data_IF_424410701296
#
_entry.id   IF_424410701296
#
_cell.length_a   1.000
_cell.length_b   1.000
_cell.length_c   1.000
_cell.angle_alpha   90.00
_cell.angle_beta   90.00
_cell.angle_gamma   90.00
#
_symmetry.space_group_name_H-M   'P 1'
#
loop_
_entity.id
_entity.type
_entity.pdbx_description
1 polymer ?
#
# COMPACT_ATOMS: atom_id res chain seq x y z
N UNK A 1 34.42 -93.40 73.92
CA UNK A 1 34.74 -93.68 72.40
C UNK A 1 33.63 -92.75 71.44
N UNK A 2 34.13 -91.58 71.17
CA UNK A 2 33.16 -90.76 70.33
C UNK A 2 33.91 -90.62 68.90
N UNK A 3 33.54 -90.90 67.94
CA UNK A 3 33.73 -90.70 66.48
C UNK A 3 33.65 -89.61 65.91
N UNK A 4 33.73 -88.56 65.91
CA UNK A 4 33.34 -87.69 64.90
C UNK A 4 33.36 -87.77 63.73
N UNK A 5 32.53 -87.66 62.43
CA UNK A 5 32.21 -87.95 61.45
C UNK A 5 32.68 -86.40 60.79
N UNK A 6 33.51 -86.43 59.98
CA UNK A 6 34.05 -85.15 58.80
C UNK A 6 32.90 -84.45 58.36
N UNK A 7 32.60 -83.51 58.61
CA UNK A 7 31.97 -82.73 57.30
C UNK A 7 32.83 -82.59 55.71
N UNK A 8 31.68 -83.21 54.91
CA UNK A 8 31.76 -82.78 54.00
C UNK A 8 31.47 -81.42 53.28
N UNK A 9 32.71 -80.75 52.49
CA UNK A 9 32.33 -79.37 52.17
C UNK A 9 31.88 -79.84 50.57
N UNK A 10 30.57 -78.87 50.00
CA UNK A 10 29.96 -78.84 49.56
C UNK A 10 30.92 -78.39 48.12
N UNK A 11 31.27 -78.90 46.77
CA UNK A 11 32.23 -78.42 45.85
C UNK A 11 31.47 -76.68 45.71
N UNK A 12 32.26 -75.76 45.91
CA UNK A 12 31.99 -74.29 45.18
C UNK A 12 31.89 -74.78 43.35
N UNK A 13 30.76 -74.62 43.31
CA UNK A 13 30.65 -74.50 41.62
C UNK A 13 31.05 -73.17 41.01
N UNK A 14 32.32 -73.69 40.22
CA UNK A 14 33.09 -72.47 39.55
C UNK A 14 31.97 -71.74 38.47
N UNK A 15 31.11 -70.49 38.36
CA UNK A 15 30.77 -70.43 37.72
C UNK A 15 31.52 -70.08 36.05
N UNK A 16 30.98 -70.67 35.28
CA UNK A 16 32.02 -70.44 33.48
C UNK A 16 32.24 -69.60 33.39
N UNK A 17 33.41 -68.92 32.98
CA UNK A 17 33.70 -67.38 32.63
C UNK A 17 32.86 -67.36 31.69
N UNK A 18 32.42 -67.97 30.58
CA UNK A 18 31.29 -67.71 29.43
C UNK A 18 30.26 -66.94 29.76
N UNK A 19 29.50 -67.64 31.03
CA UNK A 19 28.68 -67.02 31.23
C UNK A 19 28.75 -65.82 32.07
N UNK A 20 30.13 -65.12 33.27
CA UNK A 20 30.09 -64.46 33.31
C UNK A 20 30.20 -62.95 32.28
N UNK A 21 30.79 -63.38 31.03
CA UNK A 21 30.74 -62.54 29.99
C UNK A 21 29.43 -62.18 29.24
N UNK A 22 28.37 -63.23 29.20
CA UNK A 22 27.05 -63.03 28.91
C UNK A 22 26.49 -62.58 30.01
N UNK A 23 26.25 -62.22 31.11
CA UNK A 23 25.53 -61.46 32.19
C UNK A 23 26.21 -59.84 32.09
N UNK A 24 27.54 -59.81 32.41
CA UNK A 24 28.14 -58.14 31.33
C UNK A 24 27.68 -57.61 30.36
N UNK A 25 27.65 -58.32 29.13
CA UNK A 25 27.22 -57.90 28.20
C UNK A 25 25.70 -57.69 27.99
N UNK A 26 24.80 -58.35 29.20
CA UNK A 26 23.35 -58.09 28.74
C UNK A 26 23.30 -57.08 30.23
N UNK A 27 24.01 -57.09 31.07
CA UNK A 27 23.70 -55.67 32.06
C UNK A 27 24.12 -54.40 30.83
N UNK A 28 25.45 -54.67 30.34
CA UNK A 28 25.63 -53.39 29.50
C UNK A 28 24.73 -52.53 28.41
N UNK A 29 24.30 -53.68 28.04
CA UNK A 29 22.85 -53.20 26.90
C UNK A 29 22.01 -52.87 27.78
N UNK A 30 21.78 -53.55 29.01
CA UNK A 30 20.18 -52.94 30.10
C UNK A 30 20.85 -51.32 30.26
N UNK A 31 22.13 -51.31 30.55
CA UNK A 31 22.48 -49.79 31.18
C UNK A 31 22.13 -48.67 29.72
N UNK A 32 22.35 -49.19 28.40
CA UNK A 32 22.68 -48.20 27.55
C UNK A 32 20.96 -48.26 27.07
N UNK A 33 20.14 -49.05 26.81
CA UNK A 33 19.14 -48.86 27.13
C UNK A 33 18.24 -48.34 27.83
N UNK A 34 18.53 -48.10 29.16
CA UNK A 34 18.06 -47.32 30.11
C UNK A 34 18.34 -45.83 29.45
N UNK A 35 19.69 -45.70 29.51
CA UNK A 35 19.83 -44.47 29.14
C UNK A 35 19.29 -43.82 27.96
N UNK A 36 19.11 -44.42 26.88
CA UNK A 36 18.58 -44.40 25.92
C UNK A 36 17.32 -43.72 25.86
N UNK A 37 16.66 -44.44 26.66
CA UNK A 37 15.31 -44.30 27.35
C UNK A 37 15.30 -43.12 27.81
N UNK A 38 16.20 -42.94 29.28
CA UNK A 38 16.23 -41.51 29.78
C UNK A 38 16.38 -40.33 29.17
N UNK A 39 16.97 -40.71 28.11
CA UNK A 39 17.54 -39.29 27.54
C UNK A 39 16.61 -39.19 26.29
N UNK A 40 15.71 -39.78 26.03
CA UNK A 40 14.31 -39.62 25.26
C UNK A 40 13.33 -38.77 25.56
N UNK A 41 13.07 -39.31 27.00
CA UNK A 41 12.06 -38.85 28.56
C UNK A 41 12.21 -37.22 28.36
N UNK A 42 13.84 -37.24 28.55
CA UNK A 42 14.06 -35.90 28.82
C UNK A 42 14.23 -34.86 27.49
N UNK A 43 14.10 -35.21 26.40
CA UNK A 43 14.14 -34.43 25.09
C UNK A 43 12.36 -34.85 24.64
N UNK A 44 11.69 -35.32 24.73
CA UNK A 44 10.36 -35.58 24.89
C UNK A 44 9.59 -34.24 26.12
N UNK A 45 9.92 -34.18 27.06
CA UNK A 45 10.14 -33.39 28.18
C UNK A 45 10.41 -32.11 27.88
N UNK A 46 11.35 -31.84 27.25
CA UNK A 46 12.06 -30.27 26.67
C UNK A 46 11.27 -30.13 25.75
N UNK A 47 10.89 -30.77 24.95
CA UNK A 47 9.93 -30.97 23.52
C UNK A 47 8.57 -30.30 23.97
N UNK A 48 7.86 -31.04 24.91
CA UNK A 48 6.74 -30.21 25.37
C UNK A 48 6.72 -28.85 26.19
N UNK A 49 7.78 -28.62 26.99
CA UNK A 49 7.87 -27.32 27.62
C UNK A 49 8.20 -25.98 26.26
N UNK A 50 8.86 -26.08 25.59
CA UNK A 50 9.23 -25.76 24.36
C UNK A 50 8.23 -25.41 23.73
N UNK A 51 7.11 -26.26 23.10
CA UNK A 51 6.03 -26.26 22.49
C UNK A 51 4.77 -25.19 23.65
N UNK A 52 5.15 -25.41 24.98
CA UNK A 52 4.13 -24.66 25.11
C UNK A 52 4.69 -23.05 25.55
N UNK A 53 5.90 -22.82 25.41
CA UNK A 53 6.27 -21.65 25.32
C UNK A 53 6.01 -21.14 24.12
N UNK A 54 6.19 -21.85 22.88
CA UNK A 54 5.72 -21.35 21.85
C UNK A 54 4.90 -20.71 21.83
N UNK A 55 3.27 -21.63 21.80
CA UNK A 55 2.34 -20.66 22.38
C UNK A 55 2.13 -19.76 22.55
N UNK A 56 2.98 -19.49 24.04
CA UNK A 56 2.61 -18.34 25.17
C UNK A 56 2.83 -17.36 24.39
N UNK A 57 4.49 -17.33 23.64
CA UNK A 57 4.23 -16.18 22.82
C UNK A 57 4.16 -15.95 21.88
N UNK A 58 3.39 -16.50 20.81
CA UNK A 58 2.23 -16.17 19.76
C UNK A 58 1.19 -16.21 20.13
N UNK A 59 0.46 -16.29 21.39
CA UNK A 59 -0.44 -15.68 22.26
C UNK A 59 -0.27 -14.43 22.84
N UNK A 60 1.03 -14.11 23.33
CA UNK A 60 1.32 -12.66 23.88
C UNK A 60 1.61 -11.95 22.62
N UNK A 61 1.91 -12.30 21.74
CA UNK A 61 2.22 -11.38 20.57
C UNK A 61 0.87 -10.82 19.91
N UNK A 62 0.06 -11.85 19.69
CA UNK A 62 -1.52 -11.74 19.57
C UNK A 62 -2.36 -10.41 20.49
N UNK A 63 -2.06 -10.54 21.67
CA UNK A 63 -2.49 -9.76 22.71
C UNK A 63 -1.90 -7.90 22.62
N UNK A 64 -0.60 -8.08 21.81
CA UNK A 64 -0.32 -6.48 21.55
C UNK A 64 -1.40 -5.84 20.80
N UNK A 65 -2.02 -6.62 19.59
CA UNK A 65 -3.04 -6.06 18.50
C UNK A 65 -4.54 -6.53 18.62
N UNK A 66 -4.49 -6.87 19.56
CA UNK A 66 -6.17 -7.81 19.76
C UNK A 66 -6.23 -7.45 21.35
N UNK A 67 -7.08 -6.71 21.69
CA UNK A 67 -8.09 -6.85 23.11
C UNK A 67 -7.95 -8.24 23.70
N UNK A 68 -9.12 -8.94 23.03
CA UNK A 68 -9.28 -10.49 23.37
C UNK A 68 -9.34 -11.38 21.86
N UNK A 69 -9.22 -12.14 22.24
CA UNK A 69 -9.37 -13.46 21.07
C UNK A 69 -9.34 -14.67 21.59
N UNK A 70 -10.28 -15.27 20.46
CA UNK A 70 -10.49 -17.71 20.78
C UNK A 70 -9.25 -17.49 20.14
N UNK A 71 -8.89 -19.02 20.36
CA UNK A 71 -7.95 -19.87 20.29
C UNK A 71 -9.02 -21.33 19.49
N UNK A 72 -8.83 -21.12 18.14
CA UNK A 72 -9.45 -22.27 17.54
C UNK A 72 -8.04 -23.79 16.89
N UNK A 73 -8.42 -24.66 18.05
CA UNK A 73 -7.24 -25.75 17.99
C UNK A 73 -7.87 -26.54 16.45
N UNK A 74 -6.88 -26.97 15.41
CA UNK A 74 -6.94 -28.26 14.86
C UNK A 74 -5.68 -29.00 14.80
N UNK A 75 -5.70 -30.40 15.02
CA UNK A 75 -4.44 -31.26 14.71
C UNK A 75 -4.81 -32.28 13.46
N UNK A 76 -3.81 -32.34 12.68
CA UNK A 76 -3.89 -33.45 11.48
C UNK A 76 -2.78 -34.04 11.40
N UNK A 77 -2.42 -35.74 12.27
CA UNK A 77 -1.34 -36.20 12.04
C UNK A 77 -0.29 -35.45 12.85
N UNK A 78 0.98 -35.15 12.47
CA UNK A 78 1.96 -34.16 12.82
C UNK A 78 1.88 -33.04 12.83
N UNK A 79 0.99 -32.20 12.36
CA UNK A 79 0.63 -30.57 12.45
C UNK A 79 -0.58 -30.34 13.28
N UNK A 80 0.03 -29.70 13.96
CA UNK A 80 -1.00 -28.91 14.92
C UNK A 80 -1.21 -27.88 14.80
N UNK A 81 -2.26 -26.64 14.13
CA UNK A 81 -2.85 -25.54 13.92
C UNK A 81 -3.61 -25.29 15.19
N UNK A 82 -3.12 -23.77 15.27
CA UNK A 82 -4.12 -22.93 16.22
C UNK A 82 -4.20 -21.78 15.23
N UNK A 83 -5.84 -21.38 15.27
CA UNK A 83 -6.15 -19.84 14.50
C UNK A 83 -6.68 -19.24 16.40
N UNK A 84 -5.66 -17.80 15.77
CA UNK A 84 -5.89 -16.70 17.37
C UNK A 84 -7.02 -15.73 16.61
N UNK A 85 -8.30 -16.10 16.58
CA UNK A 85 -8.97 -15.33 16.03
C UNK A 85 -9.43 -14.12 16.94
N UNK A 86 -9.32 -12.75 16.75
CA UNK A 86 -9.88 -11.69 17.18
C UNK A 86 -11.54 -11.90 17.80
N UNK A 87 -11.83 -10.99 19.14
CA UNK A 87 -13.20 -11.30 19.24
C UNK A 87 -13.66 -9.44 19.45
N UNK A 88 -15.37 -9.87 19.15
CA UNK A 88 -15.77 -8.53 19.41
C UNK A 88 -16.11 -8.45 20.94
N UNK A 89 -16.68 -7.25 21.63
CA UNK A 89 -17.20 -6.68 23.29
C UNK A 89 -17.54 -7.54 23.74
N UNK A 90 -18.63 -8.52 22.91
CA UNK A 90 -19.48 -10.23 23.69
C UNK A 90 -18.36 -11.32 23.92
N UNK A 91 -17.27 -10.98 23.49
CA UNK A 91 -16.44 -12.41 23.67
C UNK A 91 -16.63 -13.39 22.03
N UNK A 92 -17.13 -12.84 21.07
CA UNK A 92 -17.45 -14.27 19.83
C UNK A 92 -16.34 -13.89 18.99
N UNK A 93 -16.08 -14.86 18.70
CA UNK A 93 -15.11 -14.77 17.17
C UNK A 93 -15.63 -14.04 16.08
N UNK A 94 -14.71 -12.87 15.82
CA UNK A 94 -15.26 -11.57 14.79
C UNK A 94 -15.32 -12.44 13.13
N UNK A 95 -16.69 -12.80 12.89
CA UNK A 95 -16.71 -13.88 11.88
C UNK A 95 -16.27 -13.60 9.97
N UNK A 96 -16.07 -12.24 10.69
CA UNK A 96 -15.78 -11.68 8.75
C UNK A 96 -13.73 -11.89 8.71
N UNK A 97 -13.15 -11.65 10.16
CA UNK A 97 -11.68 -12.48 10.29
C UNK A 97 -11.69 -13.65 10.20
N UNK A 98 -12.41 -14.69 10.76
CA UNK A 98 -12.32 -16.17 10.82
C UNK A 98 -12.54 -16.62 9.00
N UNK A 99 -13.88 -15.90 8.65
CA UNK A 99 -13.93 -16.21 6.95
C UNK A 99 -12.66 -15.93 5.98
N UNK A 100 -12.18 -15.04 6.24
CA UNK A 100 -11.01 -14.46 5.45
C UNK A 100 -9.48 -15.60 6.02
N UNK A 101 -9.33 -15.83 7.45
CA UNK A 101 -8.54 -16.49 7.80
C UNK A 101 -8.99 -17.92 7.29
N UNK A 102 -9.78 -18.40 7.23
CA UNK A 102 -10.23 -19.48 6.52
C UNK A 102 -9.54 -20.00 4.88
N UNK A 103 -9.84 -18.69 4.03
CA UNK A 103 -9.41 -18.79 3.12
C UNK A 103 -8.41 -18.60 2.60
N UNK A 104 -7.75 -18.19 3.52
CA UNK A 104 -5.63 -18.10 3.48
C UNK A 104 -5.21 -19.57 3.93
N UNK A 105 -5.86 -20.17 5.10
CA UNK A 105 -5.17 -21.06 5.40
C UNK A 105 -4.79 -22.28 4.77
N UNK A 106 -5.71 -22.34 3.67
CA UNK A 106 -5.37 -23.97 2.43
C UNK A 106 -4.36 -24.32 2.20
N UNK A 107 -3.61 -23.28 1.49
CA UNK A 107 -2.60 -23.12 0.81
C UNK A 107 -1.24 -23.86 1.58
N UNK A 108 -0.98 -22.98 2.99
CA UNK A 108 -0.21 -23.57 3.50
C UNK A 108 -0.70 -24.64 4.54
N UNK A 109 -1.92 -25.46 4.78
CA UNK A 109 -1.92 -26.48 4.63
C UNK A 109 -1.49 -27.59 3.79
N UNK A 110 -1.88 -27.36 2.94
CA UNK A 110 -1.86 -28.39 1.93
C UNK A 110 0.21 -28.65 1.73
N UNK A 111 1.08 -27.13 1.96
CA UNK A 111 2.39 -27.28 1.59
C UNK A 111 2.68 -28.11 3.15
N UNK A 112 2.27 -28.29 3.94
CA UNK A 112 2.46 -29.10 5.40
C UNK A 112 1.72 -30.54 5.61
N UNK A 113 0.97 -30.80 4.16
CA UNK A 113 0.06 -31.88 4.45
C UNK A 113 0.97 -33.08 4.49
N UNK A 114 1.43 -34.25 5.56
CA UNK A 114 1.94 -35.49 5.29
C UNK A 114 3.20 -35.31 6.17
N UNK A 115 3.27 -33.97 6.93
CA UNK A 115 4.95 -34.09 7.49
C UNK A 115 5.10 -34.59 8.24
N UNK A 116 6.38 -35.03 7.98
CA UNK A 116 7.07 -36.23 8.70
C UNK A 116 7.26 -35.93 10.23
N UNK A 117 7.20 -34.29 10.68
CA UNK A 117 7.84 -34.42 12.17
C UNK A 117 7.22 -33.69 12.26
N UNK A 118 6.66 -33.28 14.07
CA UNK A 118 5.77 -32.47 14.04
C UNK A 118 5.75 -30.96 14.00
N UNK A 119 4.58 -30.06 13.67
CA UNK A 119 4.92 -29.22 12.82
C UNK A 119 3.82 -28.07 13.91
N UNK A 120 4.09 -27.23 13.89
CA UNK A 120 3.23 -26.30 14.82
C UNK A 120 3.08 -24.82 13.40
N UNK A 121 1.78 -25.19 13.31
CA UNK A 121 1.10 -23.65 12.69
C UNK A 121 0.19 -22.99 13.28
N UNK A 122 0.71 -21.16 13.43
CA UNK A 122 -0.58 -20.30 13.72
C UNK A 122 -0.85 -19.21 12.94
N UNK A 123 -2.00 -19.32 12.79
CA UNK A 123 -2.62 -18.28 11.53
C UNK A 123 -3.51 -17.09 12.76
N UNK A 124 -3.07 -15.88 12.91
CA UNK A 124 -3.48 -14.60 13.23
C UNK A 124 -3.79 -13.64 12.48
N UNK A 125 -4.68 -12.78 13.32
CA UNK A 125 -5.17 -11.49 12.29
C UNK A 125 -4.77 -10.27 13.87
N UNK A 126 -4.03 -9.45 13.26
CA UNK A 126 -3.78 -8.23 13.97
C UNK A 126 -4.78 -7.05 13.43
N UNK A 127 -5.57 -6.11 14.00
CA UNK A 127 -6.23 -5.21 13.88
C UNK A 127 -5.33 -3.75 14.20
N UNK A 128 -5.37 -2.93 13.70
CA UNK A 128 -4.25 -1.53 13.75
C UNK A 128 -5.20 -0.58 13.30
N UNK A 129 -5.57 0.60 14.36
CA UNK A 129 -6.38 1.14 14.17
C UNK A 129 -5.63 2.67 13.06
N UNK A 130 -6.02 2.83 11.87
CA UNK A 130 -5.95 3.79 11.09
C UNK A 130 -6.11 5.15 11.32
N UNK A 131 -7.56 5.61 11.50
CA UNK A 131 -8.27 6.03 11.98
C UNK A 131 -10.00 6.39 12.77
N UNK A 132 -10.11 6.74 13.36
CA UNK A 132 -11.38 6.69 14.06
C UNK A 132 -12.31 5.37 13.39
N UNK A 133 -12.59 5.60 12.51
CA UNK A 133 -13.22 4.75 11.61
C UNK A 133 -12.78 3.85 10.03
N UNK A 134 -11.64 3.92 10.22
CA UNK A 134 -11.19 2.67 9.57
C UNK A 134 -10.04 1.81 10.61
N UNK A 135 -9.93 0.56 9.91
CA UNK A 135 -8.96 -0.25 10.48
C UNK A 135 -8.27 -1.24 9.90
N UNK A 136 -6.66 -1.63 9.53
CA UNK A 136 -6.06 -2.45 9.14
C UNK A 136 -5.66 -3.84 9.69
N UNK A 137 -6.01 -4.25 9.11
CA UNK A 137 -6.46 -6.06 9.58
C UNK A 137 -5.33 -6.66 8.39
N UNK A 138 -4.46 -7.22 9.36
CA UNK A 138 -2.99 -7.98 8.83
C UNK A 138 -3.29 -9.81 9.32
N UNK A 139 -2.57 -10.50 8.14
CA UNK A 139 -3.04 -11.74 8.38
C UNK A 139 -1.68 -12.61 8.18
N UNK A 140 -1.44 -12.81 9.30
CA UNK A 140 -0.30 -13.73 9.55
C UNK A 140 0.07 -14.94 9.69
N UNK A 141 0.95 -15.82 9.22
CA UNK A 141 1.63 -17.35 9.83
C UNK A 141 2.92 -17.66 10.11
N UNK A 142 3.09 -18.15 11.44
CA UNK A 142 4.01 -18.20 12.07
C UNK A 142 4.35 -20.33 11.93
N UNK A 143 5.56 -20.91 11.36
CA UNK A 143 5.41 -22.44 11.38
C UNK A 143 6.85 -22.41 11.95
N UNK A 144 6.74 -23.59 12.82
CA UNK A 144 7.63 -23.79 13.94
C UNK A 144 7.45 -25.83 13.65
N UNK A 145 8.71 -26.32 13.29
CA UNK A 145 8.93 -27.25 13.09
C UNK A 145 9.98 -28.17 14.18
N UNK A 146 9.45 -29.39 14.32
CA UNK A 146 10.59 -30.04 15.34
C UNK A 146 11.63 -30.45 15.14
N UNK A 147 12.32 -30.40 16.01
CA UNK A 147 14.31 -30.64 16.19
C UNK A 147 14.09 -32.11 16.81
N UNK A 148 15.58 -32.43 17.07
CA UNK A 148 15.81 -33.76 17.96
C UNK A 148 16.17 -32.81 19.23
N UNK A 149 16.29 -31.93 19.61
CA UNK A 149 15.57 -30.84 20.33
C UNK A 149 15.30 -29.48 20.10
N UNK A 150 14.08 -29.70 20.66
CA UNK A 150 13.42 -27.75 20.51
C UNK A 150 12.78 -27.91 19.41
N UNK A 151 12.29 -26.55 19.03
CA UNK A 151 11.78 -26.70 17.23
C UNK A 151 12.67 -25.15 16.83
N UNK A 152 12.41 -25.03 15.34
CA UNK A 152 12.86 -24.74 14.70
C UNK A 152 11.89 -23.41 13.93
N UNK A 153 11.79 -22.30 13.43
CA UNK A 153 10.80 -21.11 12.80
C UNK A 153 10.77 -21.28 11.71
N UNK A 154 9.94 -22.09 10.92
CA UNK A 154 10.70 -21.90 9.53
C UNK A 154 9.91 -21.11 8.57
N UNK A 155 8.86 -20.62 8.86
CA UNK A 155 8.46 -19.04 8.27
C UNK A 155 7.49 -18.30 9.12
N UNK A 156 7.90 -17.25 9.05
CA UNK A 156 7.04 -15.95 9.78
C UNK A 156 6.24 -15.07 8.03
N UNK A 157 5.31 -14.82 8.04
CA UNK A 157 4.82 -14.38 6.66
C UNK A 157 3.46 -13.65 6.60
N UNK A 158 3.36 -12.21 6.56
CA UNK A 158 2.05 -11.58 6.02
C UNK A 158 1.19 -12.78 4.83
N UNK A 159 0.52 -12.87 4.73
CA UNK A 159 -0.52 -13.78 4.24
C UNK A 159 -1.27 -12.86 3.26
N UNK A 160 -1.97 -11.74 3.91
CA UNK A 160 -2.50 -10.56 3.40
C UNK A 160 -2.88 -9.58 4.31
N UNK A 161 -3.70 -8.80 3.80
CA UNK A 161 -4.34 -7.19 4.51
C UNK A 161 -5.14 -7.04 4.23
N UNK A 162 -5.89 -6.13 5.04
CA UNK A 162 -7.22 -5.67 4.52
C UNK A 162 -7.59 -4.39 5.45
N UNK A 163 -7.53 -3.25 4.56
CA UNK A 163 -8.54 -2.10 4.97
C UNK A 163 -10.04 -2.48 5.17
N UNK A 164 -10.57 -1.99 6.35
CA UNK A 164 -12.15 -1.99 6.96
C UNK A 164 -12.73 -0.85 7.28
N UNK A 165 -13.61 -0.83 7.32
CA UNK A 165 -14.54 -0.18 8.23
C UNK A 165 -14.67 -0.59 9.45
N UNK A 166 -14.23 0.38 10.87
CA UNK A 166 -14.08 0.17 12.12
C UNK A 166 -15.06 -0.93 13.11
N UNK A 167 -16.21 -0.34 12.59
CA UNK A 167 -17.97 -0.67 13.05
C UNK A 167 -18.43 -1.77 12.30
N UNK A 168 -18.26 -2.18 10.98
CA UNK A 168 -19.29 -3.04 10.43
C UNK A 168 -17.75 -3.89 9.73
N UNK A 169 -16.23 -3.79 9.71
CA UNK A 169 -15.60 -4.38 9.14
C UNK A 169 -15.85 -5.00 7.35
N UNK A 170 -16.34 -4.00 7.01
CA UNK A 170 -17.22 -4.01 5.48
C UNK A 170 -15.87 -3.48 4.81
N UNK A 171 -15.00 -3.97 3.59
CA UNK A 171 -14.02 -3.22 3.10
C UNK A 171 -14.03 -1.95 2.41
N UNK A 172 -12.85 -1.02 2.97
CA UNK A 172 -12.94 0.07 2.82
C UNK A 172 -11.61 0.27 1.91
N UNK A 173 -12.06 0.82 0.56
CA UNK A 173 -11.35 1.49 0.04
C UNK A 173 -10.61 2.29 0.00
N UNK A 174 -8.94 2.55 -0.02
CA UNK A 174 -7.78 3.73 0.31
C UNK A 174 -8.08 5.04 -0.48
N UNK A 175 -9.57 4.41 -1.79
CA UNK A 175 -9.41 5.99 -2.02
C UNK A 175 -10.69 6.83 -1.50
N UNK A 176 -10.78 6.24 -0.24
CA UNK A 176 -11.99 6.78 0.56
C UNK A 176 -11.22 8.16 1.37
N UNK A 177 -9.77 7.67 1.63
CA UNK A 177 -9.46 8.78 2.37
C UNK A 177 -9.04 10.00 2.21
N UNK A 178 -9.02 10.14 0.30
CA UNK A 178 -8.89 11.39 -0.05
C UNK A 178 -9.82 12.02 -0.72
N UNK A 179 -9.85 13.03 -0.86
CA UNK A 179 -10.78 14.31 -1.44
C UNK A 179 -11.12 14.39 -2.95
N UNK A 180 -10.04 13.69 -3.94
CA UNK A 180 -10.55 13.72 -5.25
C UNK A 180 -9.24 13.06 -5.93
N UNK A 181 -10.46 11.83 -6.54
CA UNK A 181 -9.82 10.57 -6.71
C UNK A 181 -8.79 10.96 -8.28
N UNK A 182 -9.06 11.83 -9.04
CA UNK A 182 -8.20 12.18 -10.23
C UNK A 182 -7.21 12.88 -10.18
N UNK A 183 -7.17 13.89 -8.58
CA UNK A 183 -5.86 14.36 -8.16
C UNK A 183 -4.89 13.36 -7.45
N UNK A 184 -5.59 12.42 -6.94
CA UNK A 184 -4.87 11.44 -7.02
C UNK A 184 -4.01 10.38 -7.54
N UNK A 185 -4.92 9.84 -8.95
CA UNK A 185 -4.52 9.59 -9.87
C UNK A 185 -2.61 10.35 -10.67
N UNK A 186 -3.33 11.80 -10.68
CA UNK A 186 -2.29 12.61 -11.53
C UNK A 186 -1.01 12.51 -10.50
N UNK A 187 -1.22 12.36 -8.90
CA UNK A 187 -0.31 12.46 -8.39
C UNK A 187 0.45 11.08 -8.36
N UNK A 188 0.09 9.82 -8.29
CA UNK A 188 0.60 8.66 -8.78
C UNK A 188 1.61 8.35 -10.05
N UNK A 189 0.35 9.39 -11.26
CA UNK A 189 1.36 9.23 -12.46
C UNK A 189 2.44 10.40 -12.37
N UNK A 190 2.05 11.24 -11.80
CA UNK A 190 3.43 12.39 -12.09
C UNK A 190 4.87 11.83 -11.20
N UNK A 191 4.52 10.97 -9.88
CA UNK A 191 5.96 10.10 -9.04
C UNK A 191 6.17 9.32 -10.12
N UNK A 192 5.21 8.26 -10.84
CA UNK A 192 5.85 7.53 -12.01
C UNK A 192 6.77 7.95 -13.09
N UNK A 193 6.03 9.31 -13.54
CA UNK A 193 7.27 9.84 -14.36
C UNK A 193 8.53 10.25 -14.02
N UNK A 194 8.64 10.74 -12.85
CA UNK A 194 9.73 11.56 -12.17
C UNK A 194 10.68 10.84 -12.19
N UNK A 195 10.21 9.14 -11.42
CA UNK A 195 10.76 7.31 -11.02
C UNK A 195 11.58 7.19 -12.40
N UNK A 196 10.60 7.49 -13.50
CA UNK A 196 10.69 6.88 -15.11
C UNK A 196 11.88 7.76 -15.42
N UNK A 197 11.79 9.12 -15.62
CA UNK A 197 13.07 9.89 -15.92
C UNK A 197 14.08 9.86 -14.77
N UNK A 198 14.32 9.86 -13.84
CA UNK A 198 15.43 9.32 -12.99
C UNK A 198 16.15 8.73 -13.29
N UNK A 199 15.45 7.48 -13.70
CA UNK A 199 16.08 5.62 -14.10
C UNK A 199 16.50 6.25 -16.10
N UNK A 200 15.95 7.21 -16.57
CA UNK A 200 16.78 7.56 -18.03
C UNK A 200 15.44 6.27 -18.93
N UNK A 201 14.66 5.76 -18.59
CA UNK A 201 13.08 5.57 -19.15
C UNK A 201 12.87 5.96 -20.00
N UNK A 202 12.87 5.00 -21.48
CA UNK A 202 11.87 5.42 -22.44
C UNK A 202 10.27 5.86 -22.38
N UNK A 203 9.77 6.53 -23.18
CA UNK A 203 8.56 6.64 -22.71
C UNK A 203 7.64 5.51 -23.57
N UNK A 204 7.76 4.93 -24.01
CA UNK A 204 6.47 3.36 -24.07
C UNK A 204 7.22 2.32 -22.38
N UNK A 205 7.97 2.70 -21.80
CA UNK A 205 8.24 1.93 -20.80
C UNK A 205 7.45 2.56 -19.08
N UNK A 206 7.82 3.98 -19.62
CA UNK A 206 7.14 4.85 -18.49
C UNK A 206 5.42 4.86 -18.59
N UNK A 207 4.90 4.77 -20.05
CA UNK A 207 3.43 4.53 -20.17
C UNK A 207 3.11 3.58 -19.58
N UNK A 208 4.14 2.40 -19.68
CA UNK A 208 3.44 0.74 -19.00
C UNK A 208 3.56 1.36 -17.54
N UNK A 209 4.14 2.00 -16.47
CA UNK A 209 3.92 2.18 -15.20
C UNK A 209 2.58 3.29 -15.14
N UNK A 210 2.66 4.46 -15.95
CA UNK A 210 1.68 5.33 -15.36
C UNK A 210 -0.05 4.76 -15.78
N UNK A 211 -0.11 3.82 -16.91
CA UNK A 211 -0.91 3.13 -17.26
C UNK A 211 -2.02 2.27 -15.39
N UNK A 212 -0.99 2.31 -14.98
CA UNK A 212 -1.20 1.43 -13.65
C UNK A 212 -2.00 2.25 -12.70
N UNK A 213 -2.01 3.52 -12.48
CA UNK A 213 -2.57 4.82 -11.92
C UNK A 213 -3.49 5.68 -12.55
N UNK A 214 -3.39 5.35 -13.95
CA UNK A 214 -4.33 6.10 -14.56
C UNK A 214 -6.32 5.74 -14.04
N UNK A 215 -6.80 6.43 -14.05
CA UNK A 215 -8.19 6.48 -14.83
C UNK A 215 -8.68 5.55 -13.63
N UNK A 216 -7.97 5.68 -12.52
CA UNK A 216 -8.83 5.17 -11.07
C UNK A 216 -7.77 3.46 -11.01
N UNK A 217 -7.05 3.17 -12.10
CA UNK A 217 -6.45 1.96 -11.35
C UNK A 217 -5.43 1.57 -10.40
N UNK A 218 -5.24 2.54 -9.81
CA UNK A 218 -4.46 2.74 -8.97
C UNK A 218 -5.58 2.15 -7.63
N UNK A 219 -6.59 2.56 -7.36
CA UNK A 219 -7.43 1.67 -6.48
C UNK A 219 -7.80 -0.14 -6.67
N UNK A 220 -7.19 -0.23 -7.42
CA UNK A 220 -6.88 -2.05 -7.51
C UNK A 220 -5.22 -2.43 -7.22
N UNK A 221 -4.86 -1.49 -6.61
CA UNK A 221 -3.18 -1.93 -6.55
C UNK A 221 -3.16 -2.43 -4.89
N UNK A 222 -2.62 -3.40 -4.58
CA UNK A 222 -2.18 -3.47 -3.10
C UNK A 222 -1.52 -2.54 -2.49
N UNK A 223 -2.32 -1.69 -1.89
CA UNK A 223 -1.72 -0.85 -1.31
C UNK A 223 -2.49 -0.48 0.35
N UNK A 224 -1.74 -0.65 1.45
CA UNK A 224 -1.93 -0.20 2.80
C UNK A 224 -0.98 0.43 3.80
N UNK A 225 -1.79 0.74 4.57
CA UNK A 225 -1.47 2.14 5.37
C UNK A 225 -0.22 1.61 6.68
N UNK A 226 0.81 2.32 6.47
CA UNK A 226 2.00 1.90 7.36
C UNK A 226 2.17 3.14 8.61
N UNK A 227 3.32 3.21 9.75
CA UNK A 227 3.23 3.74 10.24
C UNK A 227 2.73 5.39 10.36
N UNK A 228 4.02 5.26 9.08
CA UNK A 228 3.82 7.10 8.85
C UNK A 228 3.43 7.73 7.35
N UNK A 229 2.63 6.76 6.50
CA UNK A 229 2.09 6.60 5.47
C UNK A 229 1.53 6.02 4.70
N UNK A 230 1.44 5.64 3.35
CA UNK A 230 0.89 4.44 2.67
C UNK A 230 2.45 3.95 1.84
N UNK A 231 2.10 2.46 2.11
CA UNK A 231 2.84 1.48 0.77
C UNK A 231 1.77 1.29 -0.20
N UNK A 232 2.46 1.21 -1.73
CA UNK A 232 1.97 1.19 -2.98
C UNK A 232 2.56 0.14 -3.43
N UNK A 233 1.93 -0.95 -4.04
CA UNK A 233 2.94 -1.92 -4.90
C UNK A 233 2.28 -1.72 -6.55
N UNK A 234 3.34 -1.72 -7.21
CA UNK A 234 2.89 -2.00 -8.73
C UNK A 234 4.14 -2.89 -9.13
N UNK A 235 3.93 -2.61 -10.90
CA UNK A 235 5.06 -3.10 -11.59
C UNK A 235 5.81 -2.19 -12.36
N UNK A 236 6.88 -2.59 -12.24
CA UNK A 236 7.68 -1.86 -13.21
C UNK A 236 8.07 -2.06 -14.54
N UNK A 237 9.07 -1.09 -15.03
CA UNK A 237 9.19 -1.12 -16.46
C UNK A 237 9.03 -2.76 -17.38
N UNK A 238 9.68 -3.92 -15.86
CA UNK A 238 10.10 -5.07 -16.58
C UNK A 238 9.34 -6.01 -15.95
N UNK A 239 7.73 -5.96 -15.57
CA UNK A 239 6.89 -6.35 -14.64
C UNK A 239 7.50 -6.91 -13.32
N UNK A 240 8.40 -6.41 -12.67
CA UNK A 240 8.83 -6.83 -11.69
C UNK A 240 7.95 -6.28 -10.69
N UNK A 241 7.50 -7.07 -9.50
CA UNK A 241 7.33 -6.20 -8.55
C UNK A 241 8.00 -4.50 -7.89
N UNK A 242 7.49 -3.61 -7.72
CA UNK A 242 7.83 -2.72 -7.35
C UNK A 242 7.06 -1.84 -5.82
N UNK A 243 7.67 -1.32 -5.20
CA UNK A 243 6.71 -0.72 -4.53
C UNK A 243 7.02 1.23 -3.79
N UNK A 244 6.16 2.01 -3.40
CA UNK A 244 6.24 3.04 -3.12
C UNK A 244 5.91 3.13 -1.54
N UNK A 245 6.52 3.92 -0.77
CA UNK A 245 6.45 4.55 0.58
C UNK A 245 6.45 5.43 0.67
N UNK A 246 5.29 6.22 0.58
CA UNK A 246 4.86 7.41 0.54
C UNK A 246 4.22 8.09 1.90
N UNK A 247 4.94 9.36 2.48
CA UNK A 247 4.39 9.85 3.57
C UNK A 247 3.29 10.61 3.64
N UNK A 248 3.00 10.49 4.55
CA UNK A 248 1.19 11.18 4.75
C UNK A 248 1.59 12.49 4.35
N UNK A 249 2.78 13.11 5.00
CA UNK A 249 3.54 14.95 4.79
C UNK A 249 3.17 14.98 3.17
N UNK A 250 3.32 14.20 2.20
CA UNK A 250 3.44 14.41 0.77
C UNK A 250 1.54 14.14 0.70
N UNK A 251 0.80 13.69 1.58
CA UNK A 251 -0.70 13.21 0.79
C UNK A 251 -1.55 14.32 1.70
N UNK A 252 -1.07 15.13 2.85
CA UNK A 252 -2.33 15.67 3.08
C UNK A 252 -2.50 16.97 2.51
N UNK A 253 -2.11 17.37 1.15
CA UNK A 253 -2.86 18.06 0.38
C UNK A 253 -3.85 17.29 -0.19
N UNK A 254 -4.21 16.48 -0.26
CA UNK A 254 -5.09 15.03 -0.91
C UNK A 254 -6.20 14.78 -0.13
N UNK A 255 -5.70 14.52 1.30
CA UNK A 255 -6.74 13.51 2.11
C UNK A 255 -7.71 14.24 2.82
N UNK A 256 -8.74 13.54 3.12
CA UNK A 256 -9.63 14.19 4.04
C UNK A 256 -9.90 14.43 5.28
N UNK A 257 -9.90 15.63 5.98
CA UNK A 257 -9.58 15.76 7.66
C UNK A 257 -9.68 15.13 8.16
N UNK A 258 -11.16 14.26 8.07
CA UNK A 258 -11.75 13.23 8.97
C UNK A 258 -10.83 11.80 9.10
N UNK A 259 -9.96 11.64 7.71
CA UNK A 259 -9.23 10.70 7.45
C UNK A 259 -7.74 10.62 7.86
N UNK A 260 -7.13 12.22 8.83
CA UNK A 260 -5.87 12.04 9.20
C UNK A 260 -5.86 11.81 10.24
N UNK A 261 -4.68 10.29 10.38
CA UNK A 261 -4.31 9.17 11.36
C UNK A 261 -4.20 10.24 12.35
N UNK A 262 -3.90 9.49 13.68
CA UNK A 262 -4.19 10.08 15.03
C UNK A 262 -2.92 10.62 15.39
N UNK A 263 -1.51 9.90 15.15
CA UNK A 263 -0.40 9.90 14.99
C UNK A 263 0.26 11.57 14.04
N UNK A 264 -0.62 11.80 12.72
CA UNK A 264 -0.19 12.71 12.38
C UNK A 264 -1.11 13.96 12.17
N UNK A 265 -1.46 13.77 13.13
CA UNK A 265 -2.57 14.71 13.39
C UNK A 265 -1.42 17.33 13.64
N UNK A 266 -0.73 16.58 14.39
CA UNK A 266 0.50 17.33 14.67
C UNK A 266 1.00 17.63 13.75
N UNK A 267 1.09 16.65 12.68
CA UNK A 267 1.54 17.28 11.01
C UNK A 267 0.78 17.65 10.44
N UNK A 268 -0.12 17.62 10.79
CA UNK A 268 -1.47 18.14 9.38
C UNK A 268 -1.73 19.30 10.27
N UNK A 269 -1.56 19.76 11.41
CA UNK A 269 -1.70 20.84 11.64
C UNK A 269 -0.98 22.27 11.34
N UNK A 270 0.65 21.34 11.38
CA UNK A 270 1.86 22.42 10.88
C UNK A 270 1.79 22.66 9.56
N UNK A 271 1.16 21.44 8.78
CA UNK A 271 1.07 21.73 7.41
C UNK A 271 0.09 23.03 6.85
N UNK A 272 -1.00 22.51 7.78
CA UNK A 272 -2.33 23.86 7.58
C UNK A 272 -1.84 25.11 7.88
N UNK A 273 -0.69 25.43 8.54
CA UNK A 273 0.01 26.92 9.25
C UNK A 273 0.71 27.30 7.64
N UNK A 274 1.48 26.38 7.96
CA UNK A 274 2.30 27.07 6.54
C UNK A 274 1.58 26.99 4.91
N UNK A 275 0.07 26.42 4.90
CA UNK A 275 -0.05 26.88 4.17
C UNK A 275 -1.10 28.18 4.17
N UNK A 276 -1.73 27.99 5.41
CA UNK A 276 -2.13 29.17 5.57
C UNK A 276 -1.40 30.97 5.34
N UNK A 277 -0.08 31.03 6.06
CA UNK A 277 0.39 31.70 5.81
C UNK A 277 1.41 31.77 4.14
N UNK A 278 1.24 30.88 3.71
CA UNK A 278 1.54 31.20 1.85
C UNK A 278 0.23 31.32 1.67
N UNK A 279 -0.90 31.37 1.64
CA UNK A 279 -2.36 31.79 0.97
C UNK A 279 -2.13 33.01 1.59
N UNK A 280 -1.65 33.79 2.75
CA UNK A 280 -1.90 35.46 3.32
C UNK A 280 -0.88 35.97 2.55
N UNK A 281 0.23 35.38 1.80
CA UNK A 281 0.79 36.61 0.52
C UNK A 281 0.54 36.99 -0.63
N UNK A 282 0.77 38.16 -1.39
CA UNK A 282 0.30 38.30 -2.31
C UNK A 282 0.18 37.54 -3.63
N UNK A 283 -0.60 37.20 -4.01
CA UNK A 283 -0.31 35.94 -5.75
C UNK A 283 -1.17 36.55 -6.58
N UNK A 284 -0.30 36.29 -7.72
CA UNK A 284 -1.73 36.17 -9.08
C UNK A 284 -0.81 34.96 -9.86
N UNK A 285 -2.52 34.15 -9.84
CA UNK A 285 -2.30 32.76 -10.43
C UNK A 285 -2.25 33.46 -12.29
N UNK A 286 -1.03 33.03 -12.95
CA UNK A 286 -1.14 32.93 -14.10
C UNK A 286 -2.01 32.12 -15.10
N UNK A 287 -2.78 32.51 -16.35
CA UNK A 287 -3.07 31.21 -16.82
C UNK A 287 -2.69 31.89 -18.42
N UNK A 288 -2.76 30.56 -19.45
CA UNK A 288 -2.51 31.07 -20.81
C UNK A 288 -4.00 29.86 -21.32
N UNK A 289 -4.52 30.57 -22.60
CA UNK A 289 -5.32 29.81 -22.95
C UNK A 289 -5.19 29.16 -24.73
N UNK A 290 -5.57 28.85 -24.96
CA UNK A 290 -5.26 28.61 -27.15
C UNK A 290 -4.36 27.75 -27.30
N UNK A 291 -3.50 27.59 -26.53
CA UNK A 291 -2.37 26.45 -26.57
C UNK A 291 -2.35 25.19 -27.06
N UNK A 292 -1.11 24.36 -27.44
CA UNK A 292 -0.24 24.92 -27.42
C UNK A 292 0.26 25.67 -28.54
N UNK A 293 1.20 26.52 -28.67
CA UNK A 293 1.39 26.93 -30.10
C UNK A 293 2.93 26.85 -30.08
N UNK A 294 3.81 25.85 -31.39
CA UNK A 294 4.82 25.66 -30.96
C UNK A 294 5.62 26.93 -31.29
N UNK A 295 5.19 28.46 -32.19
CA UNK A 295 6.43 29.21 -31.89
C UNK A 295 6.12 29.83 -30.57
N UNK A 296 5.17 30.20 -30.21
CA UNK A 296 5.02 30.81 -28.63
C UNK A 296 4.83 30.13 -27.49
N UNK A 297 4.66 29.27 -27.30
CA UNK A 297 4.24 28.57 -25.83
C UNK A 297 6.26 28.30 -25.22
N UNK A 298 6.74 27.69 -26.01
CA UNK A 298 8.36 27.59 -25.57
C UNK A 298 8.76 28.99 -25.31
N UNK A 299 8.31 30.28 -25.94
CA UNK A 299 8.93 31.66 -25.15
C UNK A 299 8.27 32.24 -23.89
N UNK A 300 7.04 31.82 -23.74
CA UNK A 300 6.39 31.98 -22.66
C UNK A 300 6.84 30.98 -21.24
N UNK A 301 6.94 29.84 -21.78
CA UNK A 301 8.21 28.89 -21.07
C UNK A 301 9.29 29.62 -20.69
N UNK A 302 10.22 29.49 -21.35
CA UNK A 302 11.48 30.90 -21.00
C UNK A 302 11.45 31.48 -19.83
N UNK A 303 10.44 32.49 -20.55
CA UNK A 303 10.79 33.43 -19.23
C UNK A 303 9.57 32.66 -18.35
N UNK A 304 8.74 32.04 -18.03
CA UNK A 304 8.29 31.45 -16.71
C UNK A 304 9.46 31.04 -16.06
N UNK A 305 10.60 30.26 -16.67
CA UNK A 305 11.72 29.74 -15.95
C UNK A 305 12.49 30.99 -15.80
N UNK A 306 12.83 31.91 -16.11
CA UNK A 306 13.43 32.83 -15.94
C UNK A 306 12.77 33.45 -14.71
N UNK A 307 11.85 33.96 -14.48
CA UNK A 307 11.30 34.66 -13.66
C UNK A 307 11.12 33.53 -12.14
N UNK A 308 11.31 32.42 -12.31
CA UNK A 308 10.48 31.36 -11.52
C UNK A 308 9.59 31.37 -11.17
N UNK A 309 8.67 31.38 -12.14
CA UNK A 309 6.71 31.72 -12.17
C UNK A 309 6.41 30.13 -12.85
N UNK A 310 5.08 30.11 -11.64
CA UNK A 310 4.37 28.79 -12.71
C UNK A 310 3.26 29.62 -12.85
N UNK A 311 2.40 28.80 -14.05
CA UNK A 311 1.34 28.70 -14.47
C UNK A 311 0.49 27.53 -14.51
N UNK A 312 -0.88 27.95 -14.94
CA UNK A 312 -1.93 26.84 -16.07
C UNK A 312 -1.64 27.44 -17.71
N UNK A 313 -1.84 25.88 -18.42
CA UNK A 313 -2.03 26.15 -19.85
C UNK A 313 -3.33 25.82 -19.85
N UNK A 314 -4.49 26.77 -20.12
CA UNK A 314 -5.62 25.60 -20.70
C UNK A 314 -5.80 25.11 -22.32
N UNK A 315 -5.14 24.49 -22.46
CA UNK A 315 -4.87 23.11 -23.82
C UNK A 315 -6.24 23.27 -24.64
N UNK A 316 -6.34 23.64 -26.24
CA UNK A 316 -6.99 23.38 -27.00
C UNK A 316 -6.97 21.91 -27.75
N UNK A 317 -8.07 21.16 -27.29
CA UNK A 317 -7.05 19.24 -28.04
C UNK A 317 -6.42 19.61 -28.89
N UNK A 318 -7.71 20.32 -30.20
CA UNK A 318 -6.63 20.46 -31.55
C UNK A 318 -5.67 20.60 -32.08
N UNK A 319 -4.79 21.35 -31.03
CA UNK A 319 -3.50 21.83 -31.26
C UNK A 319 -2.49 21.00 -30.38
N UNK A 320 -2.96 19.59 -29.35
CA UNK A 320 -2.11 18.95 -29.26
C UNK A 320 -1.00 18.30 -30.13
N UNK A 321 -2.09 17.69 -31.11
CA UNK A 321 -1.03 16.88 -32.21
C UNK A 321 -0.30 17.43 -33.47
N UNK A 322 1.45 17.00 -32.66
CA UNK A 322 2.49 17.49 -33.64
C UNK A 322 3.41 18.45 -32.16
N UNK A 323 2.57 18.98 -30.99
CA UNK A 323 3.15 19.48 -30.15
C UNK A 323 3.01 18.91 -29.14
N UNK A 324 3.24 17.75 -28.89
CA UNK A 324 2.84 16.87 -27.97
C UNK A 324 4.43 17.41 -26.97
N UNK A 325 5.52 17.38 -27.28
CA UNK A 325 7.35 18.04 -26.65
C UNK A 325 6.65 19.11 -26.27
N UNK A 326 5.76 19.92 -26.06
CA UNK A 326 5.48 21.29 -25.44
C UNK A 326 4.85 21.16 -24.15
N UNK A 327 3.91 19.75 -24.31
CA UNK A 327 3.03 19.78 -23.39
C UNK A 327 4.13 18.73 -22.51
N UNK A 328 4.79 18.17 -22.54
CA UNK A 328 5.55 17.76 -21.62
C UNK A 328 6.45 18.82 -21.15
N UNK A 329 6.99 19.51 -21.80
CA UNK A 329 7.61 20.72 -21.09
C UNK A 329 7.17 21.41 -20.06
N UNK A 330 5.63 21.98 -20.15
CA UNK A 330 4.92 22.11 -19.66
C UNK A 330 5.27 21.70 -18.40
N UNK A 331 4.64 20.42 -18.52
CA UNK A 331 4.88 18.91 -17.05
C UNK A 331 6.18 19.40 -16.74
N UNK A 332 7.29 19.07 -17.19
CA UNK A 332 8.55 18.78 -16.53
C UNK A 332 8.94 20.30 -15.93
N UNK A 333 8.87 21.46 -16.63
CA UNK A 333 9.30 22.85 -15.65
C UNK A 333 7.90 22.74 -14.57
N UNK A 334 6.94 22.22 -14.07
CA UNK A 334 5.87 22.21 -12.77
C UNK A 334 4.35 23.04 -13.32
N UNK A 335 4.24 23.32 -14.61
CA UNK A 335 3.22 24.30 -14.82
C UNK A 335 2.08 22.88 -14.99
N UNK A 336 0.64 23.57 -14.73
CA UNK A 336 -0.86 23.12 -14.67
C UNK A 336 -1.06 22.76 -16.30
N UNK A 337 -1.82 21.87 -16.39
CA UNK A 337 -2.46 21.18 -17.79
C UNK A 337 -3.76 21.72 -17.28
N UNK A 338 -4.80 22.53 -18.22
CA UNK A 338 -6.13 22.66 -18.15
C UNK A 338 -6.71 22.14 -19.48
N UNK A 339 -7.99 21.80 -19.34
CA UNK A 339 -8.68 21.88 -20.62
C UNK A 339 -9.65 22.88 -21.12
N UNK A 340 -9.23 23.40 -22.45
CA UNK A 340 -10.45 24.23 -23.15
C UNK A 340 -10.51 23.80 -24.58
N UNK A 341 -11.12 22.90 -24.27
CA UNK A 341 -12.18 21.81 -24.92
C UNK A 341 -11.43 21.32 -26.61
N UNK A 342 -11.96 20.78 -27.17
CA UNK A 342 -11.19 20.24 -28.45
C UNK A 342 -11.05 21.11 -29.61
N UNK A 343 -12.01 21.85 -29.65
CA UNK A 343 -12.13 22.68 -31.25
C UNK A 343 -12.45 24.06 -31.00
N UNK A 344 -12.45 24.85 -29.59
CA UNK A 344 -12.90 25.81 -28.83
C UNK A 344 -14.12 26.35 -29.48
N UNK A 345 -15.57 25.86 -29.12
CA UNK A 345 -16.74 26.34 -29.78
C UNK A 345 -17.65 27.17 -28.38
N UNK A 346 -18.41 27.39 -28.46
CA UNK A 346 -19.13 28.70 -27.57
C UNK A 346 -20.05 27.47 -26.80
N UNK A 347 -19.24 26.25 -25.94
CA UNK A 347 -20.57 24.98 -25.28
C UNK A 347 -21.77 25.17 -24.58
N UNK A 348 -22.19 26.43 -24.13
CA UNK A 348 -23.70 26.33 -24.65
C UNK A 348 -24.58 26.57 -24.96
N UNK A 349 -24.06 26.24 -26.28
CA UNK A 349 -24.62 25.90 -27.70
C UNK A 349 -24.78 24.96 -28.13
N UNK A 350 -23.87 23.71 -27.13
CA UNK A 350 -23.96 23.07 -27.97
C UNK A 350 -24.90 21.69 -26.83
N UNK A 351 -24.50 20.53 -27.73
CA UNK A 351 -25.74 19.11 -26.83
C UNK A 351 -25.17 18.64 -25.86
N UNK A 352 -25.45 18.15 -24.71
CA UNK A 352 -25.15 17.50 -23.49
C UNK A 352 -23.04 16.35 -24.48
N UNK A 353 -23.75 15.69 -25.08
CA UNK A 353 -22.62 14.73 -25.45
C UNK A 353 -21.85 15.33 -26.25
N UNK A 354 -22.14 16.48 -27.34
CA UNK A 354 -20.95 17.27 -28.04
C UNK A 354 -20.52 17.76 -26.83
N UNK A 355 -20.70 18.03 -25.82
CA UNK A 355 -19.45 19.40 -24.53
C UNK A 355 -19.09 17.53 -24.04
N UNK A 356 -19.62 16.91 -23.45
CA UNK A 356 -18.59 15.67 -23.21
C UNK A 356 -17.09 15.65 -23.68
N UNK A 357 -17.62 15.34 -25.29
CA UNK A 357 -16.76 14.79 -26.52
C UNK A 357 -15.63 16.28 -26.04
N UNK A 358 -16.08 16.95 -26.32
CA UNK A 358 -15.63 18.01 -26.48
C UNK A 358 -14.37 18.44 -25.61
N UNK A 359 -14.57 17.96 -23.82
CA UNK A 359 -13.97 17.68 -23.01
C UNK A 359 -13.02 16.62 -22.93
N UNK A 360 -13.42 15.44 -22.91
CA UNK A 360 -13.46 14.34 -23.26
C UNK A 360 -11.97 13.79 -24.22
N UNK A 361 -12.60 14.33 -25.47
CA UNK A 361 -11.03 13.93 -26.25
C UNK A 361 -9.75 14.96 -26.02
N UNK A 362 -10.34 16.45 -25.83
CA UNK A 362 -9.23 16.91 -25.11
C UNK A 362 -8.29 16.10 -23.78
N UNK A 363 -9.10 16.37 -22.80
CA UNK A 363 -8.34 15.37 -21.54
C UNK A 363 -7.69 14.19 -22.06
N UNK A 364 -8.14 13.51 -22.96
CA UNK A 364 -7.29 12.12 -23.40
C UNK A 364 -6.06 12.15 -24.32
N UNK A 365 -6.36 13.19 -25.18
CA UNK A 365 -5.07 13.86 -25.87
C UNK A 365 -3.98 14.42 -24.93
N UNK A 366 -4.40 15.10 -24.07
CA UNK A 366 -3.31 15.53 -22.73
C UNK A 366 -2.57 14.39 -22.27
N UNK A 367 -3.59 13.39 -21.60
CA UNK A 367 -2.99 12.18 -20.86
C UNK A 367 -2.47 12.06 -22.01
N UNK A 368 -2.41 11.32 -23.19
CA UNK A 368 -1.33 10.78 -24.36
C UNK A 368 -0.06 11.43 -24.42
N UNK A 369 -0.24 12.82 -24.16
CA UNK A 369 0.86 13.54 -24.85
C UNK A 369 2.18 13.99 -23.46
N UNK A 370 1.10 13.68 -21.76
CA UNK A 370 1.92 14.02 -20.89
C UNK A 370 2.53 12.62 -20.15
N UNK A 371 2.23 11.47 -21.18
CA UNK A 371 2.51 10.01 -20.08
C UNK A 371 1.12 9.74 -19.41
N UNK A 372 0.07 10.42 -19.19
CA UNK A 372 -0.79 10.15 -18.29
C UNK A 372 -1.87 10.88 -17.29
N UNK A 373 -1.20 12.12 -17.41
CA UNK A 373 -1.75 13.20 -16.61
C UNK A 373 -3.03 14.18 -17.34
N UNK A 374 -3.81 13.74 -16.70
CA UNK A 374 -4.80 14.29 -17.20
C UNK A 374 -5.49 16.04 -16.14
N UNK A 375 -6.21 16.54 -17.43
CA UNK A 375 -6.47 18.33 -16.43
C UNK A 375 -7.22 18.27 -15.80
N UNK A 376 -7.26 18.73 -14.51
CA UNK A 376 -8.13 19.07 -13.45
C UNK A 376 -9.24 20.23 -13.60
N UNK A 377 -8.90 20.88 -14.74
CA UNK A 377 -9.99 22.24 -15.01
C UNK A 377 -10.43 22.17 -16.08
N UNK A 378 -11.19 22.91 -16.25
CA UNK A 378 -11.91 22.94 -17.48
C UNK A 378 -12.03 24.73 -17.74
N UNK A 379 -11.45 25.95 -18.37
CA UNK A 379 -11.46 26.51 -18.93
C UNK A 379 -12.51 26.88 -20.50
N UNK A 380 -13.83 27.04 -20.25
CA UNK A 380 -14.95 26.94 -21.24
C UNK A 380 -14.60 28.41 -22.19
N UNK A 381 -14.45 27.98 -23.22
CA UNK A 381 -14.32 29.00 -24.35
C UNK A 381 -14.92 30.32 -24.19
N UNK A 382 -14.37 31.33 -24.23
CA UNK A 382 -15.14 32.80 -24.16
C UNK A 382 -16.09 32.67 -22.40
N UNK A 383 -15.18 31.98 -21.53
CA UNK A 383 -15.89 31.85 -20.57
C UNK A 383 -17.37 31.86 -20.26
N UNK A 384 -17.68 31.35 -21.26
CA UNK A 384 -19.41 30.63 -21.97
C UNK A 384 -19.66 29.35 -20.57
N UNK A 385 -20.42 28.92 -19.70
CA UNK A 385 -20.72 27.77 -19.26
C UNK A 385 -22.50 28.18 -19.00
N UNK A 386 -22.81 26.93 -18.28
CA UNK A 386 -24.25 26.60 -17.55
C UNK A 386 -24.12 25.81 -17.22
N UNK A 387 -25.24 25.17 -16.26
CA UNK A 387 -25.72 24.28 -15.82
C UNK A 387 -24.99 22.74 -16.70
N UNK A 388 -25.50 22.30 -17.67
CA UNK A 388 -25.77 21.20 -18.46
C UNK A 388 -23.81 21.26 -18.46
N UNK A 389 -23.48 22.45 -19.17
CA UNK A 389 -21.42 22.32 -19.13
C UNK A 389 -20.91 21.83 -18.24
N UNK A 390 -21.28 22.25 -16.84
CA UNK A 390 -20.24 22.09 -16.06
C UNK A 390 -20.61 20.17 -15.39
N UNK A 391 -22.07 19.61 -15.42
CA UNK A 391 -21.68 18.58 -15.28
C UNK A 391 -21.91 17.32 -16.30
N UNK A 392 -21.70 18.28 -17.99
CA UNK A 392 -20.66 17.27 -18.59
C UNK A 392 -19.02 17.44 -18.67
N UNK A 393 -18.74 18.45 -18.01
CA UNK A 393 -17.34 18.36 -17.67
C UNK A 393 -16.26 17.23 -16.75
N UNK A 394 -17.73 17.60 -16.12
CA UNK A 394 -16.91 16.23 -14.40
C UNK A 394 -15.81 16.82 -14.02
N UNK A 395 -15.02 18.09 -13.96
CA UNK A 395 -14.30 18.69 -13.70
C UNK A 395 -13.95 20.30 -13.46
N UNK A 396 -13.09 20.52 -12.55
CA UNK A 396 -13.66 21.61 -12.04
C UNK A 396 -13.92 22.75 -13.16
N UNK A 397 -14.71 23.73 -13.30
CA UNK A 397 -14.82 24.56 -14.18
C UNK A 397 -13.96 26.29 -13.67
N UNK A 398 -12.79 26.98 -14.00
CA UNK A 398 -12.37 28.21 -13.47
C UNK A 398 -12.33 29.21 -15.04
N UNK A 399 -12.86 29.70 -14.53
CA UNK A 399 -12.15 31.26 -15.69
C UNK A 399 -11.37 32.10 -15.17
N UNK A 400 -11.37 33.52 -15.63
CA UNK A 400 -10.71 34.70 -14.60
C UNK A 400 -11.28 35.14 -13.89
N UNK A 401 -10.34 36.05 -12.89
CA UNK A 401 -11.02 37.46 -12.18
C UNK A 401 -10.11 38.58 -13.03
N UNK A 402 -9.46 38.35 -14.04
CA UNK A 402 -8.21 39.67 -14.90
C UNK A 402 -8.50 39.04 -16.09
N UNK A 403 -9.48 39.46 -17.00
CA UNK A 403 -9.20 39.36 -18.44
C UNK A 403 -7.79 40.31 -18.89
N UNK A 404 -6.84 40.00 -19.30
CA UNK A 404 -6.12 40.50 -19.98
C UNK A 404 -5.84 41.89 -21.00
N UNK A 405 -7.36 41.49 -21.53
CA UNK A 405 -7.93 41.90 -22.89
C UNK A 405 -6.37 42.17 -24.25
N UNK A 406 -5.81 41.05 -23.96
CA UNK A 406 -4.65 40.81 -25.14
C UNK A 406 -5.11 40.57 -26.25
N UNK A 407 -5.87 39.72 -26.54
CA UNK A 407 -7.23 39.45 -28.03
C UNK A 407 -7.72 40.64 -28.48
N UNK A 408 -8.05 41.41 -27.54
CA UNK A 408 -8.94 43.13 -27.87
C UNK A 408 -7.76 44.25 -28.40
N UNK A 409 -6.82 44.09 -27.51
CA UNK A 409 -5.83 45.72 -27.61
C UNK A 409 -4.82 45.04 -28.86
N UNK A 410 -4.01 43.76 -28.84
CA UNK A 410 -2.99 43.24 -29.78
C UNK A 410 -2.07 44.54 -29.58
N UNK A 411 -1.95 44.96 -28.46
CA UNK A 411 -1.15 45.76 -28.16
C UNK A 411 -0.29 45.14 -26.91
N UNK A 412 1.07 44.74 -26.31
CA UNK A 412 1.61 44.93 -25.30
C UNK A 412 1.74 46.33 -23.84
N UNK A 413 1.98 47.26 -24.35
CA UNK A 413 1.84 47.89 -23.86
C UNK A 413 0.71 48.47 -23.15
N UNK A 414 -0.91 48.47 -23.72
CA UNK A 414 -2.07 48.79 -23.12
C UNK A 414 -2.45 47.24 -22.55
N UNK A 415 -2.44 45.90 -22.96
CA UNK A 415 -2.78 45.10 -21.87
C UNK A 415 -1.54 45.01 -20.85
N UNK A 416 -0.31 44.96 -20.72
CA UNK A 416 0.35 45.20 -19.24
C UNK A 416 -0.07 46.92 -18.50
N UNK A 417 -0.87 47.44 -19.02
CA UNK A 417 -1.24 49.14 -18.52
C UNK A 417 -2.62 48.70 -17.48
N UNK A 418 -3.44 48.05 -18.30
CA UNK A 418 -4.80 47.62 -18.00
C UNK A 418 -4.50 45.84 -16.87
N UNK A 419 -3.45 45.43 -17.10
CA UNK A 419 -3.36 44.35 -16.19
C UNK A 419 -2.56 44.76 -14.65
N UNK A 420 -1.93 46.14 -14.74
CA UNK A 420 -1.15 46.91 -13.41
C UNK A 420 -2.23 47.46 -13.11
N UNK A 421 -3.57 47.84 -13.49
CA UNK A 421 -4.66 48.60 -13.01
C UNK A 421 -5.57 47.85 -12.48
N UNK A 422 -6.21 46.48 -12.63
CA UNK A 422 -6.71 45.86 -12.60
C UNK A 422 -6.68 44.34 -11.57
N UNK A 423 -4.82 44.19 -10.98
CA UNK A 423 -4.35 43.42 -10.48
C UNK A 423 -4.37 43.78 -8.97
N UNK A 424 -5.20 42.70 -7.81
CA UNK A 424 -4.84 42.80 -6.57
C UNK A 424 -4.93 41.53 -5.85
N UNK A 425 -4.77 41.78 -4.51
CA UNK A 425 -4.26 40.80 -4.00
C UNK A 425 -5.46 39.91 -3.79
N UNK A 426 -5.58 38.70 -4.94
CA UNK A 426 -6.91 38.01 -4.99
C UNK A 426 -7.39 36.67 -4.30
#
# INVERSE_FOLDING_TARGET
FGGKKPKKKRPKKKMNKTIFCVIGILTFLILIFELLTIHRIMADQFNEEEFKRIVQVEQEDAKKYNENFTVKDETNGNVEVQELIPTDASGNPIEAIATQMDSLKQSILEKYAGAAKKTLIFFKAYQTKVVSSVNDIHYYVSVYQQKDRGFEQLEFEELSHQLVFADSLEPFEISKLFNNELAMSNFFVKKAIDEAKANGLADEQTEKITAQFMDGNWKKLDASIIQNGIRVKYKDANDQEAQWTIPFTELFAYMKEDMIPETEKDNFVQYRAVVKEKLGKKRVALSFDDGPSAELTPKVLDLLKQYNAHATFYIVGSHVEGNEAIIRRIVDEGHELGDHSYSHPYLPKKTADEVYNEVKKTSDLIAKASLGLRPMSLRPPYGGYDKMVADQAGIAIVNWSIDSLDWKYRDAAKTIEHIKENTHNG
#
